data_IF_102550562367
#
_entry.id   IF_102550562367
#
_cell.length_a   1.000
_cell.length_b   1.000
_cell.length_c   1.000
_cell.angle_alpha   90.00
_cell.angle_beta   90.00
_cell.angle_gamma   90.00
#
_symmetry.space_group_name_H-M   'P 1'
#
loop_
_entity.id
_entity.type
_entity.pdbx_description
1 polymer ?
#
# COMPACT_ATOMS: atom_id res chain seq x y z
N UNK A 1 12.73 15.79 6.04
CA UNK A 1 11.19 14.78 6.74
C UNK A 1 10.25 16.37 6.76
N UNK A 2 9.48 15.67 5.62
CA UNK A 2 8.51 16.27 5.23
C UNK A 2 7.17 15.90 5.68
N UNK A 3 6.09 17.30 6.25
CA UNK A 3 4.90 16.66 6.64
C UNK A 3 4.12 18.33 6.49
N UNK A 4 2.85 17.64 6.41
CA UNK A 4 1.47 18.42 6.08
C UNK A 4 0.71 18.69 7.64
N UNK A 5 0.04 19.37 7.86
CA UNK A 5 -1.48 19.32 8.22
C UNK A 5 -2.29 19.16 8.06
N UNK A 6 -3.05 18.23 8.26
CA UNK A 6 -4.79 17.68 7.98
C UNK A 6 -5.46 18.05 8.81
N UNK A 7 -6.83 18.02 8.16
CA UNK A 7 -8.25 18.30 9.63
C UNK A 7 -7.88 16.88 10.69
N UNK A 8 -7.71 16.08 10.54
CA UNK A 8 -7.64 14.79 11.49
C UNK A 8 -5.47 14.50 11.72
N UNK A 9 -4.94 15.05 11.45
CA UNK A 9 -3.55 14.83 11.86
C UNK A 9 -2.85 15.28 11.13
N UNK A 10 -1.30 15.32 11.52
CA UNK A 10 0.08 15.18 10.80
C UNK A 10 0.41 14.48 9.80
N UNK A 11 0.48 14.39 8.52
CA UNK A 11 0.78 13.46 7.72
C UNK A 11 2.16 14.06 7.13
N UNK A 12 3.26 12.73 7.23
CA UNK A 12 4.66 12.30 7.21
C UNK A 12 4.71 12.52 5.38
N UNK A 13 5.21 12.84 4.84
CA UNK A 13 5.61 11.89 3.52
C UNK A 13 7.19 12.48 3.17
N UNK A 14 7.28 11.67 2.14
CA UNK A 14 8.61 12.01 1.60
C UNK A 14 8.77 12.37 -0.22
N UNK A 15 9.34 13.10 -0.82
CA UNK A 15 9.07 13.74 -2.02
C UNK A 15 10.36 13.57 -2.78
N UNK A 16 10.69 12.76 -3.99
CA UNK A 16 11.74 13.03 -4.80
C UNK A 16 10.85 13.69 -6.48
N UNK A 17 11.81 14.29 -6.95
CA UNK A 17 12.09 14.18 -8.46
C UNK A 17 11.16 15.53 -8.75
N UNK A 18 10.94 15.73 -10.10
CA UNK A 18 10.34 16.66 -10.28
C UNK A 18 9.30 16.28 -11.58
N UNK A 19 8.29 17.38 -11.76
CA UNK A 19 7.21 16.62 -12.88
C UNK A 19 6.33 17.15 -12.59
N UNK A 20 4.83 15.76 -12.79
CA UNK A 20 4.11 15.49 -12.91
C UNK A 20 3.67 14.83 -11.25
N UNK A 21 2.85 14.95 -10.57
CA UNK A 21 2.80 14.40 -9.62
C UNK A 21 2.00 12.94 -9.62
N UNK A 22 2.78 12.01 -8.37
CA UNK A 22 2.26 10.93 -8.24
C UNK A 22 2.47 10.50 -6.99
N UNK A 23 1.23 9.89 -6.61
CA UNK A 23 1.42 9.89 -4.67
C UNK A 23 1.72 8.25 -4.95
N UNK A 24 2.11 7.65 -3.89
CA UNK A 24 2.76 6.21 -3.60
C UNK A 24 2.41 5.77 -2.14
N UNK A 25 1.44 4.94 -1.91
CA UNK A 25 1.08 4.38 -1.09
C UNK A 25 1.63 3.20 -0.43
N UNK A 26 1.91 3.16 0.82
CA UNK A 26 2.37 1.49 1.05
C UNK A 26 1.37 1.25 2.05
N UNK A 27 1.68 -0.64 2.22
CA UNK A 27 1.22 -1.39 2.97
C UNK A 27 1.08 -1.37 4.20
N UNK A 28 0.52 -2.66 4.92
CA UNK A 28 0.47 -2.57 6.48
C UNK A 28 1.61 -2.99 6.88
N UNK A 29 1.69 -2.04 8.33
CA UNK A 29 2.83 -2.36 9.17
C UNK A 29 4.64 -2.01 8.14
N UNK A 30 3.60 -0.95 6.64
CA UNK A 30 4.86 -0.14 6.28
C UNK A 30 5.25 1.22 6.30
N UNK A 31 6.45 1.81 5.57
CA UNK A 31 6.24 3.32 5.44
C UNK A 31 6.82 3.71 4.01
N UNK A 32 6.83 4.78 3.79
CA UNK A 32 7.18 5.35 2.33
C UNK A 32 8.82 4.81 2.07
N UNK A 33 9.16 4.41 3.05
CA UNK A 33 10.61 3.62 2.73
C UNK A 33 10.75 2.53 1.59
N UNK A 34 9.41 1.82 1.49
CA UNK A 34 9.31 0.61 0.32
C UNK A 34 9.70 1.18 -1.14
N UNK A 35 9.04 2.76 -1.46
CA UNK A 35 8.74 3.10 -2.49
C UNK A 35 10.28 4.04 -2.57
N UNK A 36 11.44 3.85 -1.73
CA UNK A 36 12.91 4.67 -2.21
C UNK A 36 13.45 3.89 -3.30
N UNK A 37 13.53 2.78 -4.18
CA UNK A 37 14.05 2.13 -4.90
C UNK A 37 13.46 3.05 -6.67
N UNK A 38 12.04 3.29 -6.37
CA UNK A 38 10.94 3.55 -7.56
C UNK A 38 10.78 5.07 -7.53
N UNK A 39 11.32 5.56 -5.92
CA UNK A 39 11.52 7.42 -6.54
C UNK A 39 12.66 7.29 -7.24
N UNK A 40 14.06 7.02 -6.90
CA UNK A 40 15.04 7.13 -7.36
C UNK A 40 14.64 6.94 -9.01
N UNK A 41 14.49 5.70 -9.33
CA UNK A 41 14.55 5.35 -10.57
C UNK A 41 13.20 6.25 -11.64
N UNK A 42 12.21 6.85 -11.08
CA UNK A 42 11.19 7.39 -11.94
C UNK A 42 10.90 9.32 -11.54
N UNK A 43 12.04 9.41 -10.76
CA UNK A 43 12.64 10.93 -9.89
C UNK A 43 12.77 11.92 -11.20
N UNK A 44 13.25 11.84 -12.49
CA UNK A 44 13.93 12.40 -13.02
C UNK A 44 12.63 12.83 -14.16
N UNK A 45 11.41 11.72 -13.96
CA UNK A 45 10.60 12.20 -14.73
C UNK A 45 9.44 12.67 -14.40
N UNK A 46 8.94 12.16 -12.96
CA UNK A 46 7.82 12.43 -11.91
C UNK A 46 8.04 12.74 -10.83
N UNK A 47 7.64 13.94 -10.28
CA UNK A 47 7.35 14.20 -8.99
C UNK A 47 6.90 13.19 -7.82
N UNK A 48 7.26 12.75 -6.81
CA UNK A 48 6.38 11.14 -6.35
C UNK A 48 6.41 11.72 -4.59
N UNK A 49 5.51 11.40 -4.29
CA UNK A 49 5.09 11.74 -3.04
C UNK A 49 4.54 10.32 -2.38
N UNK A 50 5.49 10.10 -1.48
CA UNK A 50 5.62 8.57 -0.67
C UNK A 50 4.89 9.24 0.53
N UNK A 51 3.71 8.99 1.04
CA UNK A 51 2.64 8.63 1.70
C UNK A 51 3.29 7.43 3.26
N UNK A 52 3.55 8.55 4.61
CA UNK A 52 2.78 7.47 5.87
C UNK A 52 1.54 7.62 5.82
N UNK A 53 0.75 6.39 6.54
CA UNK A 53 -0.49 6.51 6.67
C UNK A 53 -0.57 6.94 8.16
N UNK A 54 -1.83 7.40 8.87
CA UNK A 54 -1.86 7.91 10.19
C UNK A 54 -1.36 6.81 10.85
N UNK A 55 -1.09 6.79 12.13
CA UNK A 55 -0.31 5.71 12.31
C UNK A 55 0.63 4.31 12.26
N UNK A 56 1.33 5.10 11.47
CA UNK A 56 2.15 4.23 10.66
C UNK A 56 3.48 5.09 10.72
N UNK A 57 4.86 4.43 10.33
CA UNK A 57 5.50 5.80 10.40
C UNK A 57 6.06 6.55 10.94
N UNK A 58 6.07 8.15 10.08
CA UNK A 58 6.43 9.32 11.31
C UNK A 58 4.99 9.59 11.52
N UNK A 59 4.18 9.76 10.32
CA UNK A 59 2.76 10.11 10.88
C UNK A 59 1.84 10.29 12.10
N UNK A 60 0.93 11.13 12.10
CA UNK A 60 0.55 11.13 13.62
C UNK A 60 -0.55 9.77 14.02
N UNK A 61 0.17 9.86 15.36
CA UNK A 61 -0.68 8.19 16.11
C UNK A 61 -1.73 8.68 16.57
N UNK A 62 -2.53 9.53 17.32
CA UNK A 62 -3.64 9.83 17.86
C UNK A 62 -5.04 9.77 17.48
N UNK A 63 -5.68 9.20 17.23
CA UNK A 63 -6.81 8.69 16.72
C UNK A 63 -7.22 6.97 17.02
N UNK A 64 -8.59 7.04 17.30
CA UNK A 64 -9.36 5.81 18.15
C UNK A 64 -9.37 4.56 16.95
N UNK A 65 -9.43 5.08 15.82
CA UNK A 65 -9.02 4.10 14.65
C UNK A 65 -8.86 4.58 13.13
N UNK A 66 -7.85 3.44 12.53
CA UNK A 66 -7.32 3.47 11.30
C UNK A 66 -8.24 2.76 10.41
N UNK A 67 -8.86 3.01 9.56
CA UNK A 67 -10.15 2.43 9.01
C UNK A 67 -9.17 2.38 7.42
N UNK A 68 -9.62 1.88 6.47
CA UNK A 68 -9.47 2.45 4.62
C UNK A 68 -10.15 3.43 4.72
N UNK A 69 -11.57 3.96 5.29
CA UNK A 69 -12.08 4.86 4.60
C UNK A 69 -11.28 6.24 5.52
N UNK A 70 -10.38 5.71 6.35
CA UNK A 70 -9.87 6.76 6.95
C UNK A 70 -8.69 7.44 6.08
N UNK A 71 -7.84 6.27 5.52
CA UNK A 71 -6.84 6.40 5.00
C UNK A 71 -6.87 7.00 3.34
N UNK A 72 -8.59 6.99 3.17
CA UNK A 72 -8.84 7.31 1.87
C UNK A 72 -8.73 9.19 1.85
N UNK A 73 -9.54 9.12 3.12
CA UNK A 73 -9.44 10.96 3.67
C UNK A 73 -8.18 11.25 4.01
N UNK A 74 -7.27 10.86 3.96
CA UNK A 74 -6.02 11.31 4.37
C UNK A 74 -5.40 11.44 3.35
N UNK A 75 -4.99 10.79 1.90
CA UNK A 75 -5.01 11.18 0.45
C UNK A 75 -5.75 12.10 0.17
N UNK A 76 -6.77 12.20 0.42
CA UNK A 76 -7.32 13.16 -0.33
C UNK A 76 -7.09 14.43 0.60
N UNK A 77 -7.13 14.80 1.47
CA UNK A 77 -6.12 15.61 2.36
C UNK A 77 -5.19 15.89 2.15
N UNK A 78 -4.25 15.27 2.08
CA UNK A 78 -3.13 15.35 1.05
C UNK A 78 -2.78 16.08 0.08
N UNK A 79 -3.65 15.80 -0.33
CA UNK A 79 -3.84 16.30 -1.91
C UNK A 79 -4.36 17.46 -2.03
N UNK A 80 -5.37 18.00 -1.86
CA UNK A 80 -6.01 19.32 -1.47
C UNK A 80 -4.88 20.21 -0.68
N UNK A 81 -3.95 19.90 0.60
CA UNK A 81 -3.05 20.70 1.25
C UNK A 81 -1.81 21.14 0.16
N UNK A 82 -1.67 20.32 -0.50
CA UNK A 82 -0.20 19.70 -1.49
C UNK A 82 -0.95 20.54 -2.78
N UNK A 83 -2.04 21.44 -3.27
CA UNK A 83 -2.79 21.84 -4.45
C UNK A 83 -2.30 20.76 -5.45
N UNK A 84 -2.81 19.40 -5.24
CA UNK A 84 -2.28 18.79 -6.06
C UNK A 84 -4.57 18.17 -6.77
N UNK A 85 -4.27 18.72 -8.12
CA UNK A 85 -6.19 18.15 -8.19
C UNK A 85 -6.01 17.12 -8.25
N UNK A 86 -5.59 16.80 -9.30
CA UNK A 86 -5.23 15.05 -9.64
C UNK A 86 -4.64 14.46 -10.09
N UNK A 87 -3.68 13.49 -9.61
CA UNK A 87 -2.71 12.37 -9.70
C UNK A 87 -2.63 10.71 -10.01
N UNK A 88 -2.10 10.28 -10.82
CA UNK A 88 -1.87 8.96 -10.43
C UNK A 88 -1.64 8.75 -8.99
N UNK A 89 -2.53 7.41 -9.22
CA UNK A 89 -2.04 6.96 -7.12
C UNK A 89 -1.63 5.31 -7.35
N UNK A 90 -0.12 4.99 -7.03
CA UNK A 90 0.43 3.80 -6.73
C UNK A 90 0.18 3.16 -5.45
N UNK A 91 -0.29 1.96 -5.12
CA UNK A 91 -0.34 1.41 -3.93
C UNK A 91 0.04 -0.15 -3.61
N UNK A 92 0.86 -0.33 -2.71
CA UNK A 92 1.02 -1.42 -2.37
C UNK A 92 0.38 -2.05 -1.12
N UNK A 93 -0.38 -3.86 -1.54
CA UNK A 93 -0.91 -4.30 -0.30
C UNK A 93 -1.92 -3.61 0.18
N UNK A 94 -2.25 -3.13 1.44
CA UNK A 94 -3.64 -2.49 1.82
C UNK A 94 -3.41 -0.53 1.15
N UNK A 95 -2.33 -0.28 0.72
CA UNK A 95 -2.37 0.84 0.04
C UNK A 95 -3.18 0.74 -1.27
N UNK A 96 -3.00 -0.44 -2.06
CA UNK A 96 -3.75 -0.55 -2.93
C UNK A 96 -5.43 -0.48 -3.22
N UNK A 97 -5.65 -0.86 -1.81
CA UNK A 97 -7.04 -1.14 -2.22
C UNK A 97 -6.89 0.28 -1.38
N UNK A 98 -6.60 1.17 -0.78
CA UNK A 98 -6.51 2.64 -0.66
C UNK A 98 -6.95 3.13 -1.80
N UNK A 99 -5.93 3.07 -2.59
CA UNK A 99 -5.92 3.75 -3.94
C UNK A 99 -7.25 3.42 -5.21
N UNK A 100 -7.34 2.14 -5.11
CA UNK A 100 -9.12 1.62 -5.36
C UNK A 100 -10.45 2.75 -4.89
N UNK A 101 -10.03 2.51 -3.85
CA UNK A 101 -11.22 2.95 -2.72
C UNK A 101 -11.40 4.35 -3.02
N UNK A 102 -10.36 5.23 -3.34
CA UNK A 102 -9.61 6.66 -4.05
C UNK A 102 -10.81 6.92 -4.91
N UNK A 103 -10.29 5.71 -6.07
CA UNK A 103 -10.80 6.06 -7.39
C UNK A 103 -12.31 6.04 -7.21
N UNK A 104 -12.70 5.21 -6.77
CA UNK A 104 -14.09 5.05 -6.62
C UNK A 104 -14.96 5.72 -5.92
N UNK A 105 -14.47 6.41 -4.90
CA UNK A 105 -15.48 7.25 -4.01
C UNK A 105 -15.34 8.58 -4.20
N UNK A 106 -13.85 9.15 -4.88
CA UNK A 106 -13.35 10.59 -5.37
C UNK A 106 -12.94 10.19 -7.11
N UNK A 107 -13.49 10.04 -8.32
CA UNK A 107 -12.92 10.03 -9.29
C UNK A 107 -12.04 11.02 -10.04
N UNK A 108 -12.30 12.18 -9.47
CA UNK A 108 -11.89 13.61 -9.82
C UNK A 108 -10.72 13.61 -9.54
N UNK A 109 -9.97 12.79 -8.10
CA UNK A 109 -8.38 12.94 -7.57
C UNK A 109 -7.84 12.23 -8.43
N UNK A 110 -8.08 10.83 -9.29
CA UNK A 110 -7.57 9.99 -9.88
C UNK A 110 -7.71 9.69 -11.08
N UNK A 111 -6.65 9.47 -11.70
CA UNK A 111 -6.47 9.99 -13.44
C UNK A 111 -5.81 8.41 -14.04
N UNK A 112 -5.28 7.78 -12.90
CA UNK A 112 -4.37 6.44 -12.82
C UNK A 112 -4.56 5.75 -11.70
N UNK A 113 -4.37 4.29 -11.86
CA UNK A 113 -4.81 3.47 -10.56
C UNK A 113 -3.54 2.26 -10.53
N UNK A 114 -2.24 2.45 -9.90
CA UNK A 114 -1.62 0.91 -10.21
C UNK A 114 -1.96 0.68 -8.60
N UNK A 115 -2.16 -0.89 -8.58
CA UNK A 115 -2.01 -1.33 -7.40
C UNK A 115 -0.89 -2.50 -7.58
N UNK A 116 0.01 -2.97 -6.36
CA UNK A 116 0.89 -4.13 -6.56
C UNK A 116 0.49 -4.84 -5.04
N UNK A 117 0.19 -6.13 -5.30
CA UNK A 117 0.03 -6.74 -4.43
C UNK A 117 -1.18 -7.13 -3.73
N UNK A 118 -1.99 -6.24 -4.29
CA UNK A 118 -3.52 -5.75 -3.14
C UNK A 118 -4.53 -6.60 -3.35
N UNK A 119 -5.07 -6.64 -2.40
CA UNK A 119 -6.46 -7.13 -2.30
C UNK A 119 -7.39 -6.76 -2.45
N UNK A 120 -8.28 -7.12 -3.25
CA UNK A 120 -9.70 -6.72 -3.87
C UNK A 120 -10.81 -7.11 -2.95
N UNK A 121 -10.40 -8.17 -2.41
CA UNK A 121 -11.33 -9.08 -1.13
C UNK A 121 -10.43 -9.28 -0.34
N UNK A 122 -11.19 -8.47 0.90
CA UNK A 122 -10.32 -9.10 2.12
C UNK A 122 -10.48 -10.64 2.57
N UNK A 123 -10.79 -11.53 2.02
CA UNK A 123 -10.73 -13.13 2.36
C UNK A 123 -9.64 -13.43 1.40
N UNK A 124 -8.70 -12.96 0.38
CA UNK A 124 -7.61 -13.15 0.21
C UNK A 124 -6.29 -12.83 0.82
N UNK A 125 -6.51 -12.34 1.97
CA UNK A 125 -5.44 -12.43 2.84
C UNK A 125 -4.87 -13.73 3.49
N UNK A 126 -4.14 -13.75 3.65
CA UNK A 126 -3.32 -15.06 4.22
C UNK A 126 -3.99 -14.87 5.82
N UNK A 127 -4.20 -16.48 6.44
CA UNK A 127 -4.41 -16.85 7.71
C UNK A 127 -3.51 -15.88 8.84
N UNK A 128 -2.90 -15.99 8.64
CA UNK A 128 -2.17 -14.95 9.85
C UNK A 128 -2.24 -13.25 9.79
N UNK A 129 -2.76 -12.78 8.69
CA UNK A 129 -3.60 -11.28 8.82
C UNK A 129 -4.77 -11.39 9.56
N UNK A 130 -5.99 -12.63 8.85
CA UNK A 130 -6.85 -12.86 9.39
C UNK A 130 -6.89 -13.02 10.89
N UNK A 131 -6.57 -13.34 11.44
CA UNK A 131 -6.18 -13.26 13.17
C UNK A 131 -5.56 -12.08 13.62
N UNK A 132 -4.80 -11.62 12.74
CA UNK A 132 -4.24 -9.91 13.06
C UNK A 132 -5.07 -9.33 13.61
N UNK A 133 -6.30 -9.48 12.52
CA UNK A 133 -7.76 -8.77 12.96
C UNK A 133 -8.27 -8.56 13.94
N UNK A 134 -8.37 -9.97 14.95
CA UNK A 134 -9.31 -10.30 15.85
C UNK A 134 -8.07 -8.89 17.23
N UNK A 135 -8.51 -7.90 18.25
CA UNK A 135 -8.36 -7.65 18.89
C UNK A 135 -7.50 -8.26 20.18
N UNK A 136 -7.96 -9.36 20.48
CA UNK A 136 -7.38 -10.14 21.30
C UNK A 136 -6.28 -10.47 20.74
N UNK A 137 -6.12 -10.67 19.78
CA UNK A 137 -4.94 -12.05 19.27
C UNK A 137 -3.61 -10.92 19.09
N UNK A 138 -3.66 -9.54 18.43
CA UNK A 138 -3.55 -8.60 18.13
C UNK A 138 -2.60 -8.34 19.29
N UNK A 139 -3.88 -7.83 20.72
CA UNK A 139 -3.12 -7.40 22.13
C UNK A 139 -2.05 -8.34 22.23
N UNK A 140 -2.26 -9.63 22.24
CA UNK A 140 -1.79 -10.53 22.47
C UNK A 140 -0.13 -10.55 22.09
N UNK A 141 0.04 -10.61 20.83
CA UNK A 141 0.98 -10.63 19.84
C UNK A 141 1.74 -9.30 19.85
N UNK A 142 1.42 -8.19 20.16
CA UNK A 142 1.91 -7.03 20.89
C UNK A 142 2.72 -6.88 22.26
N UNK A 143 2.31 -7.38 22.75
CA UNK A 143 2.89 -7.57 24.14
C UNK A 143 3.91 -8.21 24.33
N UNK A 144 4.09 -9.47 22.85
CA UNK A 144 5.37 -10.38 23.27
C UNK A 144 6.39 -9.73 21.99
N UNK A 145 7.00 -8.60 22.13
CA UNK A 145 7.80 -8.20 21.06
C UNK A 145 8.36 -9.29 20.33
N UNK A 146 9.49 -10.19 21.25
CA UNK A 146 10.35 -10.79 20.72
C UNK A 146 9.90 -11.94 19.80
N UNK A 147 8.59 -12.45 20.84
CA UNK A 147 7.89 -13.43 19.43
C UNK A 147 7.16 -13.37 18.36
N UNK A 148 7.27 -11.90 18.39
CA UNK A 148 6.54 -10.89 16.69
C UNK A 148 7.99 -10.90 16.30
N UNK A 149 9.19 -10.47 16.59
CA UNK A 149 9.94 -10.15 16.08
C UNK A 149 10.95 -11.47 15.53
N UNK A 150 10.73 -12.60 16.46
CA UNK A 150 11.36 -13.56 15.60
C UNK A 150 9.64 -14.98 14.55
N UNK A 151 8.79 -14.09 14.58
CA UNK A 151 7.91 -14.52 14.12
C UNK A 151 8.21 -14.09 12.30
N UNK A 152 8.04 -12.65 12.48
CA UNK A 152 8.25 -11.59 11.42
C UNK A 152 10.01 -12.11 10.48
N UNK A 153 11.08 -12.81 11.35
CA UNK A 153 12.42 -13.15 10.94
C UNK A 153 12.47 -14.36 9.93
N UNK A 154 10.66 -15.78 11.01
CA UNK A 154 10.34 -16.62 10.36
C UNK A 154 10.21 -16.75 9.16
N UNK A 155 9.08 -15.75 8.79
CA UNK A 155 7.83 -15.59 7.86
C UNK A 155 8.54 -14.76 6.47
N UNK A 156 9.32 -13.87 6.95
CA UNK A 156 10.45 -12.95 5.61
C UNK A 156 10.57 -12.97 4.63
N UNK A 157 11.48 -14.44 4.84
CA UNK A 157 11.69 -15.24 3.26
C UNK A 157 10.55 -15.63 2.55
N UNK A 158 9.44 -15.88 3.09
CA UNK A 158 8.36 -16.17 2.12
C UNK A 158 7.52 -15.08 1.59
N UNK A 159 7.75 -14.11 2.24
CA UNK A 159 7.18 -12.49 2.24
C UNK A 159 7.84 -11.80 0.93
N UNK A 160 9.11 -12.04 0.61
CA UNK A 160 10.06 -11.31 0.21
C UNK A 160 11.40 -12.36 -0.45
N UNK A 161 11.83 -11.76 -1.62
CA UNK A 161 13.49 -12.58 -1.86
C UNK A 161 14.51 -11.42 -1.00
N UNK A 162 14.33 -10.80 -1.15
CA UNK A 162 14.70 -9.37 -0.71
C UNK A 162 14.71 -9.29 1.23
N UNK A 163 14.55 -10.27 1.36
CA UNK A 163 14.16 -11.24 2.94
C UNK A 163 14.68 -9.62 4.14
N UNK A 164 16.12 -10.24 4.02
CA UNK A 164 17.23 -9.07 4.95
C UNK A 164 16.49 -7.66 4.93
N UNK A 165 17.12 -6.96 4.01
CA UNK A 165 15.78 -5.55 3.81
C UNK A 165 15.00 -5.31 4.58
N UNK A 166 14.16 -6.68 3.79
CA UNK A 166 12.79 -6.02 4.31
C UNK A 166 12.58 -6.42 5.93
N UNK A 167 12.98 -7.60 6.60
CA UNK A 167 13.24 -7.49 7.64
C UNK A 167 13.43 -6.29 8.35
N UNK A 168 14.82 -5.74 8.35
CA UNK A 168 15.53 -4.93 8.85
C UNK A 168 14.18 -3.17 8.54
N UNK A 169 13.97 -3.00 7.88
CA UNK A 169 12.74 -1.80 7.47
C UNK A 169 11.79 -2.75 8.39
N UNK A 170 11.19 -3.55 8.36
CA UNK A 170 9.81 -4.05 8.59
C UNK A 170 9.86 -3.82 10.65
N UNK A 171 11.02 -4.11 11.07
CA UNK A 171 11.12 -3.86 12.81
C UNK A 171 11.63 -2.57 12.61
N UNK A 172 12.05 -1.80 11.77
CA UNK A 172 12.09 -0.16 11.85
C UNK A 172 10.57 0.25 12.18
N UNK A 173 9.90 0.26 10.80
CA UNK A 173 8.52 0.34 10.93
C UNK A 173 7.38 -0.01 11.95
N UNK A 174 7.33 -1.75 12.40
CA UNK A 174 6.61 -1.86 13.91
C UNK A 174 7.08 -0.84 14.85
N UNK A 175 8.61 -0.48 15.09
CA UNK A 175 8.49 0.88 16.57
C UNK A 175 8.06 1.73 16.13
N UNK A 176 7.49 2.01 15.08
CA UNK A 176 6.93 3.48 14.45
C UNK A 176 5.02 3.00 14.52
N UNK A 177 4.48 1.88 14.83
CA UNK A 177 3.26 2.16 14.28
C UNK A 177 2.48 1.62 15.89
N UNK A 178 1.49 1.71 16.03
CA UNK A 178 0.63 2.02 17.48
C UNK A 178 0.04 0.44 17.25
N UNK A 179 -0.53 -0.12 18.76
CA UNK A 179 -1.26 -1.33 18.71
C UNK A 179 -2.33 -1.00 17.71
N UNK A 180 -3.35 0.57 18.13
CA UNK A 180 -4.66 0.58 17.39
C UNK A 180 -4.55 0.31 15.87
N UNK A 181 -3.35 1.05 15.63
CA UNK A 181 -2.94 1.17 14.00
C UNK A 181 -3.16 -0.34 13.45
N UNK A 182 -2.45 -1.37 13.96
CA UNK A 182 -1.65 -2.66 14.14
C UNK A 182 -3.20 -3.28 13.94
N UNK A 183 -4.14 -3.21 14.86
CA UNK A 183 -5.22 -4.38 14.64
C UNK A 183 -6.69 -3.14 14.00
N UNK A 184 -6.79 -2.19 13.54
CA UNK A 184 -8.05 -2.10 13.59
C UNK A 184 -7.57 -1.41 11.60
N UNK A 185 -6.93 -1.30 11.10
CA UNK A 185 -6.65 -1.18 9.82
C UNK A 185 -6.33 -3.04 9.24
N UNK A 186 -5.59 -3.40 9.88
CA UNK A 186 -6.18 -5.44 9.58
C UNK A 186 -7.31 -5.64 9.69
N UNK A 187 -8.21 -5.29 10.32
CA UNK A 187 -9.60 -5.58 10.66
C UNK A 187 -10.85 -4.94 9.75
N UNK A 188 -10.41 -4.05 9.65
CA UNK A 188 -10.74 -2.92 8.33
C UNK A 188 -11.10 -3.58 6.66
N UNK A 189 -9.55 -3.66 6.31
CA UNK A 189 -8.78 -4.53 5.53
C UNK A 189 -9.66 -5.96 5.24
N UNK A 190 -9.46 -6.78 6.21
CA UNK A 190 -9.93 -7.80 6.19
C UNK A 190 -11.46 -8.01 5.57
N UNK A 191 -12.16 -7.17 5.76
CA UNK A 191 -13.90 -6.87 5.26
C UNK A 191 -14.00 -6.24 4.21
N UNK A 192 -12.99 -5.84 3.53
CA UNK A 192 -13.33 -5.39 1.91
C UNK A 192 -13.77 -6.23 1.13
N UNK A 193 -14.88 -5.81 0.20
CA UNK A 193 -14.90 -6.38 -1.27
C UNK A 193 -15.32 -5.67 -1.74
N UNK A 194 -14.32 -5.03 -2.95
CA UNK A 194 -14.86 -4.42 -4.10
C UNK A 194 -15.13 -4.95 -5.02
N UNK A 195 -15.96 -6.29 -5.60
CA UNK A 195 -15.81 -6.49 -6.80
C UNK A 195 -17.05 -5.76 -7.51
N UNK A 196 -18.17 -5.59 -6.38
CA UNK A 196 -19.39 -5.07 -6.72
C UNK A 196 -19.04 -3.81 -7.41
N UNK A 197 -18.22 -2.96 -7.00
CA UNK A 197 -17.75 -1.24 -7.51
C UNK A 197 -16.79 -1.22 -8.41
N UNK A 198 -15.23 -2.55 -9.01
CA UNK A 198 -14.67 -2.33 -9.87
C UNK A 198 -15.32 -1.60 -11.25
N UNK A 199 -16.44 -2.32 -11.47
CA UNK A 199 -17.04 -2.48 -13.14
C UNK A 199 -17.68 -0.69 -12.90
N UNK A 200 -17.05 0.09 -12.18
CA UNK A 200 -17.61 1.70 -12.38
C UNK A 200 -16.23 2.68 -12.78
N UNK A 201 -15.27 1.76 -12.37
CA UNK A 201 -13.93 2.53 -12.79
C UNK A 201 -13.65 2.81 -14.31
N UNK A 202 -13.30 3.93 -15.00
CA UNK A 202 -13.33 4.20 -16.20
C UNK A 202 -12.05 4.60 -16.30
N UNK A 203 -10.70 4.76 -15.59
CA UNK A 203 -9.95 5.59 -15.43
C UNK A 203 -9.24 4.56 -15.90
N UNK A 204 -7.39 4.28 -16.39
CA UNK A 204 -6.49 3.26 -16.66
C UNK A 204 -6.17 2.74 -15.35
N UNK A 205 -6.27 1.33 -15.27
CA UNK A 205 -5.85 0.33 -13.93
C UNK A 205 -4.94 -0.32 -14.56
N UNK A 206 -3.61 -0.56 -13.43
CA UNK A 206 -2.56 -1.77 -13.85
C UNK A 206 -2.68 -2.66 -12.61
N UNK A 207 -2.90 -3.63 -12.50
CA UNK A 207 -2.70 -4.57 -11.18
C UNK A 207 -0.99 -5.12 -11.76
N UNK A 208 0.13 -5.00 -10.64
CA UNK A 208 0.92 -5.96 -10.38
C UNK A 208 1.41 -6.68 -9.34
N UNK A 209 1.43 -8.30 -9.81
CA UNK A 209 1.30 -9.04 -8.61
C UNK A 209 2.47 -10.19 -8.65
N UNK A 210 3.26 -10.44 -7.47
CA UNK A 210 4.14 -11.55 -7.64
C UNK A 210 3.64 -12.69 -7.55
N UNK A 211 3.75 -13.93 -8.60
CA UNK A 211 3.58 -15.05 -8.48
C UNK A 211 3.40 -15.67 -7.11
N UNK A 212 4.40 -15.61 -6.64
CA UNK A 212 4.97 -16.16 -5.42
C UNK A 212 4.44 -15.85 -4.07
N UNK A 213 3.57 -14.56 -3.70
CA UNK A 213 2.81 -14.29 -3.05
C UNK A 213 2.36 -14.58 -1.94
N UNK A 214 2.22 -15.18 -0.95
CA UNK A 214 2.44 -15.90 0.09
C UNK A 214 1.16 -15.23 1.61
N UNK A 215 0.85 -13.99 1.04
CA UNK A 215 0.20 -12.66 1.76
C UNK A 215 -0.94 -12.71 1.44
N UNK A 216 -1.33 -11.97 -0.04
CA UNK A 216 -2.34 -11.94 -0.70
C UNK A 216 -2.12 -13.20 -1.94
N UNK A 217 -3.62 -13.50 -2.08
CA UNK A 217 -3.73 -14.24 -3.22
C UNK A 217 -3.44 -13.62 -4.26
N UNK A 218 -2.37 -14.47 -5.27
CA UNK A 218 -2.14 -13.76 -6.86
C UNK A 218 -3.47 -13.97 -7.27
N UNK A 219 -4.61 -14.19 -7.04
CA UNK A 219 -5.85 -14.21 -7.93
C UNK A 219 -6.44 -13.23 -8.30
N UNK A 220 -6.37 -12.44 -7.47
CA UNK A 220 -6.89 -10.63 -6.87
C UNK A 220 -6.46 -9.63 -8.44
N UNK A 221 -5.62 -9.98 -8.73
CA UNK A 221 -4.89 -10.07 -10.39
C UNK A 221 -5.85 -10.01 -11.42
N UNK A 222 -6.25 -11.41 -11.42
CA UNK A 222 -7.38 -11.61 -12.16
C UNK A 222 -8.77 -10.96 -11.95
N UNK A 223 -9.22 -10.74 -10.71
CA UNK A 223 -10.21 -10.82 -10.12
C UNK A 223 -10.41 -9.42 -10.92
N UNK A 224 -9.11 -8.00 -11.05
CA UNK A 224 -8.96 -6.44 -11.42
C UNK A 224 -9.72 -7.26 -12.79
N UNK A 225 -8.14 -7.74 -13.72
CA UNK A 225 -8.57 -7.60 -15.29
C UNK A 225 -10.34 -8.41 -15.58
N UNK A 226 -11.23 -9.14 -14.66
CA UNK A 226 -12.04 -9.71 -14.80
C UNK A 226 -13.38 -8.15 -15.10
N UNK A 227 -13.14 -7.40 -13.89
CA UNK A 227 -14.13 -6.39 -13.56
C UNK A 227 -13.86 -5.34 -13.44
N UNK A 228 -12.31 -5.01 -14.54
CA UNK A 228 -12.16 -3.40 -14.94
C UNK A 228 -11.80 -3.63 -16.24
N UNK A 229 -12.53 -2.93 -16.93
CA UNK A 229 -12.09 -2.77 -18.70
C UNK A 229 -11.16 -2.39 -18.62
N UNK A 230 -10.08 -3.08 -19.44
CA UNK A 230 -8.86 -2.68 -20.48
C UNK A 230 -7.38 -2.49 -19.29
N UNK A 231 -8.26 -3.17 -18.01
CA UNK A 231 -7.38 -3.12 -16.92
C UNK A 231 -5.65 -4.40 -17.32
N UNK A 232 -4.52 -3.00 -17.02
CA UNK A 232 -3.02 -3.72 -17.83
C UNK A 232 -2.87 -4.65 -16.38
N UNK A 233 -2.60 -6.18 -17.05
CA UNK A 233 -2.39 -7.26 -15.55
C UNK A 233 -1.19 -7.84 -16.10
N UNK A 234 -0.32 -7.77 -14.69
CA UNK A 234 1.56 -8.10 -14.92
C UNK A 234 1.75 -8.55 -13.66
N UNK A 235 1.95 -9.94 -13.92
CA UNK A 235 2.63 -11.05 -13.02
C UNK A 235 3.61 -10.88 -12.98
N UNK A 236 4.17 -11.01 -12.23
CA UNK A 236 5.69 -11.12 -11.85
C UNK A 236 6.26 -13.07 -11.18
N UNK A 237 7.24 -12.87 -12.19
CA UNK A 237 7.43 -14.91 -11.92
C UNK A 237 8.26 -14.93 -10.75
N UNK A 238 9.09 -13.90 -10.55
CA UNK A 238 10.33 -14.13 -10.21
C UNK A 238 9.60 -13.55 -8.06
N UNK A 239 8.63 -12.79 -8.54
CA UNK A 239 8.25 -12.03 -7.25
C UNK A 239 7.13 -12.40 -6.11
N UNK A 240 7.33 -12.25 -5.32
CA UNK A 240 6.58 -12.45 -3.74
C UNK A 240 5.34 -11.22 -3.85
N UNK A 241 5.33 -11.06 -2.35
CA UNK A 241 4.58 -9.72 -2.26
C UNK A 241 4.73 -8.32 -2.25
N UNK A 242 6.05 -8.26 -2.45
CA UNK A 242 6.64 -7.47 -2.74
C UNK A 242 7.81 -6.95 -4.11
N UNK A 243 7.11 -7.19 -5.43
CA UNK A 243 7.42 -6.76 -6.28
C UNK A 243 8.60 -5.51 -6.77
N UNK A 244 8.34 -4.57 -5.89
CA UNK A 244 9.41 -3.55 -5.93
C UNK A 244 10.92 -3.71 -5.40
N UNK A 245 10.47 -4.60 -4.67
CA UNK A 245 11.87 -5.16 -3.67
C UNK A 245 12.55 -6.27 -4.13
N UNK A 246 11.87 -7.21 -4.67
CA UNK A 246 11.70 -8.51 -5.84
C UNK A 246 12.66 -8.33 -6.76
N UNK A 247 12.21 -7.23 -7.58
CA UNK A 247 12.25 -7.39 -9.22
C UNK A 247 12.13 -5.77 -9.41
N UNK A 248 13.22 -4.90 -8.68
CA UNK A 248 12.71 -3.44 -8.78
C UNK A 248 12.96 -2.66 -10.49
N UNK A 249 14.12 -3.23 -10.94
CA UNK A 249 14.20 -2.44 -12.61
C UNK A 249 13.17 -3.32 -13.32
N UNK A 250 12.24 -4.65 -13.34
CA UNK A 250 11.42 -4.72 -14.35
C UNK A 250 10.09 -4.34 -13.43
N UNK A 251 9.83 -4.33 -12.33
CA UNK A 251 8.68 -3.42 -12.12
C UNK A 251 9.02 -1.97 -12.29
N UNK A 252 9.58 -1.13 -11.95
CA UNK A 252 9.90 0.67 -12.03
C UNK A 252 9.55 0.54 -13.70
N UNK A 253 10.45 -0.12 -14.97
CA UNK A 253 10.50 -0.52 -16.19
C UNK A 253 8.54 -0.40 -16.36
N UNK A 254 7.74 -1.38 -16.02
CA UNK A 254 6.26 -1.66 -16.30
C UNK A 254 5.42 -0.15 -15.88
N UNK A 255 5.97 0.22 -14.38
CA UNK A 255 5.11 1.26 -13.60
C UNK A 255 5.39 2.48 -14.89
N UNK A 256 6.66 2.58 -14.87
CA UNK A 256 7.15 3.76 -16.27
C UNK A 256 6.22 4.37 -17.16
N UNK A 257 6.06 2.45 -18.04
CA UNK A 257 5.24 2.49 -18.76
C UNK A 257 4.08 2.68 -19.00
N UNK A 258 3.43 2.12 -17.95
CA UNK A 258 1.80 2.73 -17.61
C UNK A 258 1.94 4.10 -17.45
N UNK A 259 2.61 4.48 -16.31
CA UNK A 259 2.13 6.21 -15.86
C UNK A 259 2.40 6.73 -17.47
N UNK A 260 3.25 6.88 -18.31
CA UNK A 260 3.49 7.49 -19.66
C UNK A 260 2.03 7.44 -20.13
N UNK A 261 1.55 6.25 -20.66
CA UNK A 261 0.47 5.99 -21.51
C UNK A 261 -0.26 6.24 -21.12
#
# INVERSE_FOLDING_TARGET
MSSIVTDQGIVHYETYGRGQPVILLHGWLGSWGYWLDTMEALGSTYRLYALDFWGFGDSGKRRERYLIVDFVDLVDQFMDRMGIAQAPVVGHSMGGTVALSLALTRPHRVCKVAVVGSPVVGSSLNVLLHLAGYPWIAYMVWNMPAALRWGIRIFSPKITREWRKWYDMQIQDLSRTTLEAFFSSIASLRRIDLRANLPVLRLPVMSVHGVGDNVVNPDQAALIGRYVSGARIEMMPHSRHFPMLDEPESFNQRLHSFLKN
#
